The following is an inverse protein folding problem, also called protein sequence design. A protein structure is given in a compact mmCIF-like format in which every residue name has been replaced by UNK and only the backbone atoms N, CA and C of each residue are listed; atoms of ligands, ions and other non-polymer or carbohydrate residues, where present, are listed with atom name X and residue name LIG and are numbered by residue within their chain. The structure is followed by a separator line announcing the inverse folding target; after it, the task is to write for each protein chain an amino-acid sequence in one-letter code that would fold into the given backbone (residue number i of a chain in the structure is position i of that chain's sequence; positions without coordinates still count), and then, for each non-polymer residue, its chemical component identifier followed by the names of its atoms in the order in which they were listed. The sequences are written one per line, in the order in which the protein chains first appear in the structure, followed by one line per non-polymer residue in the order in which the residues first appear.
data_IF_495767719728
#
_entry.id   IF_495767719728
#
_cell.length_a   1.000
_cell.length_b   1.000
_cell.length_c   1.000
_cell.angle_alpha   90.00
_cell.angle_beta   90.00
_cell.angle_gamma   90.00
#
_symmetry.space_group_name_H-M   'P 1'
#
loop_
_entity.id
_entity.type
_entity.pdbx_description
1 polymer ?
#
# COMPACT_ATOMS: atom_id res chain seq x y z
N UNK A 1 1.16 -6.75 -28.32
CA UNK A 1 0.34 -6.03 -27.18
C UNK A 1 -0.21 -6.83 -26.04
N UNK A 2 -0.69 -8.48 -26.57
CA UNK A 2 -1.49 -9.65 -25.47
C UNK A 2 -0.20 -9.64 -24.71
N UNK A 3 0.80 -10.06 -24.63
CA UNK A 3 2.02 -10.55 -24.01
C UNK A 3 2.18 -9.70 -22.63
N UNK A 4 2.15 -8.47 -22.77
CA UNK A 4 3.13 -7.16 -22.50
C UNK A 4 1.79 -7.06 -21.15
N UNK A 5 0.04 -7.10 -21.42
CA UNK A 5 -0.53 -6.78 -20.65
C UNK A 5 -1.26 -7.88 -19.65
N UNK A 6 -0.52 -9.01 -20.05
CA UNK A 6 -1.22 -10.52 -19.62
C UNK A 6 0.40 -10.62 -18.17
N UNK A 7 1.56 -9.82 -18.47
CA UNK A 7 2.14 -9.81 -17.89
C UNK A 7 2.09 -8.87 -16.71
N UNK A 8 1.79 -7.51 -17.26
CA UNK A 8 1.31 -6.73 -16.26
C UNK A 8 0.55 -7.00 -15.57
N UNK A 9 -0.77 -7.52 -15.53
CA UNK A 9 -1.43 -8.20 -14.97
C UNK A 9 -1.00 -9.04 -14.06
N UNK A 10 -0.78 -9.80 -14.32
CA UNK A 10 -0.01 -11.02 -13.23
C UNK A 10 0.87 -10.36 -12.17
N UNK A 11 1.74 -9.47 -12.69
CA UNK A 11 2.45 -8.60 -11.88
C UNK A 11 1.83 -7.98 -10.65
N UNK A 12 0.48 -7.25 -10.93
CA UNK A 12 -0.33 -6.73 -10.22
C UNK A 12 -1.30 -7.51 -8.63
N UNK A 13 -1.70 -8.60 -9.65
CA UNK A 13 -2.43 -10.02 -9.10
C UNK A 13 -1.33 -10.71 -8.12
N UNK A 14 0.05 -10.55 -8.84
CA UNK A 14 0.98 -11.51 -7.66
C UNK A 14 1.30 -10.58 -6.20
N UNK A 15 1.09 -9.26 -6.22
CA UNK A 15 1.29 -8.31 -5.23
C UNK A 15 0.22 -7.92 -4.66
N UNK A 16 -1.06 -8.03 -5.05
CA UNK A 16 -1.76 -8.16 -4.48
C UNK A 16 -2.38 -9.56 -3.57
N UNK A 17 -2.37 -10.47 -3.96
CA UNK A 17 -2.26 -12.03 -3.39
C UNK A 17 -1.17 -11.83 -2.35
N UNK A 18 -0.52 -11.30 -2.73
CA UNK A 18 1.02 -11.48 -1.26
C UNK A 18 0.77 -10.49 -0.05
N UNK A 19 0.05 -9.31 -0.27
CA UNK A 19 -0.03 -8.34 0.44
C UNK A 19 -1.89 -9.10 1.51
N UNK A 20 -2.77 -9.69 0.75
CA UNK A 20 -4.09 -10.67 1.34
C UNK A 20 -3.34 -11.10 2.42
N UNK A 21 -2.83 -12.60 1.65
CA UNK A 21 -1.79 -13.09 2.68
C UNK A 21 -1.01 -13.35 3.73
N UNK A 22 -0.38 -12.31 3.44
CA UNK A 22 1.01 -12.06 4.27
C UNK A 22 0.11 -10.57 5.42
N UNK A 23 -1.12 -10.14 5.29
CA UNK A 23 -1.68 -9.12 6.18
C UNK A 23 -2.02 -9.68 7.75
N UNK A 24 -2.23 -11.21 7.74
CA UNK A 24 -2.96 -11.74 8.97
C UNK A 24 -1.21 -11.78 9.77
N UNK A 25 -0.39 -12.08 8.82
CA UNK A 25 0.59 -12.74 9.60
C UNK A 25 1.42 -11.68 9.88
N UNK A 26 1.50 -10.77 9.39
CA UNK A 26 2.48 -9.32 9.63
C UNK A 26 1.54 -9.30 10.97
N UNK A 27 0.41 -8.49 10.46
CA UNK A 27 -1.02 -8.16 12.06
C UNK A 27 -0.02 -9.67 13.65
N UNK A 28 -0.17 -10.66 12.98
CA UNK A 28 0.25 -11.85 14.22
C UNK A 28 2.04 -11.53 14.56
N UNK A 29 2.11 -10.97 13.90
CA UNK A 29 3.76 -10.47 14.33
C UNK A 29 4.07 -9.91 14.99
N UNK A 30 3.38 -8.62 14.53
CA UNK A 30 3.52 -7.34 15.38
C UNK A 30 3.15 -7.22 16.42
N UNK A 31 2.03 -8.36 16.78
CA UNK A 31 0.65 -8.61 18.51
C UNK A 31 2.22 -9.20 18.91
N UNK A 32 3.23 -9.89 18.41
CA UNK A 32 3.86 -10.69 19.24
C UNK A 32 5.26 -9.56 19.50
N UNK A 33 5.98 -9.23 18.74
CA UNK A 33 7.51 -8.80 18.22
C UNK A 33 7.09 -6.94 19.16
N UNK A 34 5.99 -6.39 18.73
CA UNK A 34 5.90 -5.14 18.85
C UNK A 34 5.64 -4.54 17.44
N UNK A 35 4.80 -3.47 17.28
CA UNK A 35 4.26 -2.76 16.51
C UNK A 35 5.55 -2.06 15.17
N UNK A 36 6.84 -1.18 15.98
CA UNK A 36 7.77 -0.73 15.68
C UNK A 36 8.68 -1.45 14.77
N UNK A 37 8.79 -2.92 15.60
CA UNK A 37 9.64 -3.45 15.41
C UNK A 37 9.32 -4.13 13.58
N UNK A 38 8.02 -4.50 13.18
CA UNK A 38 7.33 -5.06 12.28
C UNK A 38 7.64 -4.18 11.09
N UNK A 39 7.30 -2.97 11.55
CA UNK A 39 7.13 -1.70 10.46
C UNK A 39 8.87 -1.14 9.80
N UNK A 40 9.72 -1.27 10.52
CA UNK A 40 11.24 -1.16 10.93
C UNK A 40 11.49 -2.33 9.76
N UNK A 41 11.25 -3.12 9.99
CA UNK A 41 11.60 -4.70 9.31
C UNK A 41 11.10 -4.23 7.99
N UNK A 42 9.69 -4.03 7.95
CA UNK A 42 9.49 -3.80 6.31
C UNK A 42 9.58 -2.76 5.65
N UNK A 43 9.88 -1.76 6.07
CA UNK A 43 9.88 -0.48 5.85
C UNK A 43 12.12 -0.86 5.31
N UNK A 44 12.60 -1.38 5.56
CA UNK A 44 14.18 -1.59 5.10
C UNK A 44 13.83 -3.00 3.92
N UNK A 45 13.58 -3.95 4.36
CA UNK A 45 13.02 -5.07 3.32
C UNK A 45 12.21 -4.49 2.16
N UNK A 46 10.88 -3.57 1.86
CA UNK A 46 10.81 -2.71 0.53
C UNK A 46 11.96 -2.11 0.19
N UNK A 47 13.05 -1.21 0.78
CA UNK A 47 14.39 -0.10 0.69
C UNK A 47 15.02 -1.33 -0.31
N UNK A 48 15.62 -2.55 0.43
CA UNK A 48 16.33 -3.05 -0.60
C UNK A 48 15.65 -3.77 -2.19
N UNK A 49 14.07 -4.26 -2.12
CA UNK A 49 13.60 -4.77 -2.80
C UNK A 49 13.28 -3.80 -3.87
N UNK A 50 13.25 -2.30 -3.52
CA UNK A 50 13.65 -1.52 -4.48
C UNK A 50 14.43 -1.15 -5.29
N UNK A 51 15.69 -1.18 -4.87
CA UNK A 51 16.76 -1.15 -5.24
C UNK A 51 16.87 -2.82 -6.28
N UNK A 52 16.68 -3.99 -5.57
CA UNK A 52 17.12 -5.29 -6.62
C UNK A 52 15.57 -5.12 -7.79
N UNK A 53 14.69 -4.07 -7.84
CA UNK A 53 13.95 -4.56 -8.92
C UNK A 53 14.64 -2.87 -9.93
N UNK A 54 15.36 -2.13 -9.12
CA UNK A 54 15.74 -1.19 -10.30
C UNK A 54 16.93 -1.68 -11.27
N UNK A 55 17.66 -2.74 -10.89
CA UNK A 55 18.38 -3.17 -11.69
C UNK A 55 18.15 -5.06 -11.65
N UNK A 56 16.72 -5.25 -11.84
CA UNK A 56 16.55 -6.46 -12.41
C UNK A 56 17.01 -7.36 -13.64
N UNK A 57 17.64 -8.13 -13.80
CA UNK A 57 18.24 -8.13 -15.13
C UNK A 57 17.09 -8.93 -15.83
N UNK A 58 16.10 -9.79 -15.10
CA UNK A 58 15.30 -10.43 -16.02
C UNK A 58 13.55 -10.26 -15.27
N UNK A 59 12.79 -11.09 -16.13
CA UNK A 59 11.25 -10.67 -15.66
C UNK A 59 11.06 -11.29 -14.23
N UNK A 60 11.71 -12.51 -13.62
CA UNK A 60 11.71 -13.39 -12.73
C UNK A 60 11.96 -12.83 -11.43
N UNK A 61 13.21 -12.00 -11.81
CA UNK A 61 13.51 -11.21 -10.47
C UNK A 61 12.55 -10.43 -10.42
N UNK A 62 12.41 -9.54 -11.24
CA UNK A 62 10.75 -8.41 -11.12
C UNK A 62 9.84 -9.11 -10.50
N UNK A 63 9.53 -10.19 -10.95
CA UNK A 63 8.26 -11.30 -9.86
C UNK A 63 8.48 -11.20 -9.14
N UNK A 64 9.75 -11.67 -8.23
CA UNK A 64 10.51 -11.95 -7.13
C UNK A 64 9.90 -10.97 -6.12
N UNK A 65 10.61 -9.42 -6.66
CA UNK A 65 10.05 -8.06 -6.14
C UNK A 65 9.07 -7.93 -5.90
N UNK A 66 7.79 -7.98 -6.88
CA UNK A 66 6.35 -8.26 -6.76
C UNK A 66 6.08 -8.86 -5.61
N UNK A 67 6.44 -10.25 -5.28
CA UNK A 67 6.27 -10.84 -4.20
C UNK A 67 6.61 -10.49 -2.91
N UNK A 68 8.26 -9.97 -2.77
CA UNK A 68 8.66 -9.11 -1.41
C UNK A 68 7.67 -7.58 -1.26
N UNK A 69 7.84 -6.94 -2.41
CA UNK A 69 6.91 -5.88 -2.42
C UNK A 69 5.25 -6.02 -2.05
N UNK A 70 4.23 -7.27 -1.97
CA UNK A 70 2.77 -7.39 -1.08
C UNK A 70 3.49 -7.88 0.14
N UNK A 71 4.51 -8.77 0.59
CA UNK A 71 4.89 -8.85 1.75
C UNK A 71 5.30 -7.76 2.90
N UNK A 72 6.08 -7.01 2.16
CA UNK A 72 5.73 -5.88 2.97
C UNK A 72 4.76 -4.66 2.62
N UNK A 73 4.73 -4.60 1.50
CA UNK A 73 3.41 -3.67 1.96
C UNK A 73 2.07 -4.53 2.28
N UNK A 74 1.93 -5.26 3.09
CA UNK A 74 0.67 -5.56 4.04
C UNK A 74 1.10 -5.19 5.68
N UNK A 75 2.13 -4.08 5.94
CA UNK A 75 2.81 -3.27 6.87
C UNK A 75 2.05 -2.46 7.01
N UNK A 76 0.52 -1.83 6.10
CA UNK A 76 -0.04 -1.22 6.23
C UNK A 76 -1.14 -1.69 7.06
N UNK A 77 -1.56 -2.85 7.78
CA UNK A 77 -2.11 -3.19 8.68
C UNK A 77 -1.19 -3.60 9.98
N UNK A 78 -0.19 -2.88 10.09
CA UNK A 78 0.48 -3.07 11.42
C UNK A 78 0.81 -1.40 11.62
N UNK A 79 0.82 -0.87 10.67
CA UNK A 79 0.55 0.82 10.66
C UNK A 79 -1.07 1.07 11.01
N UNK A 80 -1.98 0.77 10.35
CA UNK A 80 -3.32 1.32 10.97
C UNK A 80 -3.35 0.77 12.55
N UNK A 81 -3.16 -0.25 13.31
CA UNK A 81 -2.71 -1.00 14.61
C UNK A 81 -2.27 -0.04 15.55
N UNK A 82 -0.87 0.14 14.93
CA UNK A 82 -0.32 1.26 15.47
C UNK A 82 -1.03 2.62 15.84
N UNK A 83 -1.37 3.22 14.56
CA UNK A 83 -2.13 4.52 15.16
C UNK A 83 -3.82 4.10 15.50
N UNK A 84 -4.17 2.66 15.83
CA UNK A 84 -5.27 2.68 16.55
C UNK A 84 -4.34 2.66 18.31
N UNK A 85 -3.54 2.01 18.44
CA UNK A 85 -3.05 1.91 19.86
C UNK A 85 -2.44 3.18 20.06
N UNK A 86 -2.20 4.25 19.73
CA UNK A 86 -1.68 5.49 19.97
C UNK A 86 -2.61 6.48 20.33
N UNK A 87 -4.18 5.89 19.67
CA UNK A 87 -5.43 6.79 19.81
C UNK A 87 -6.42 6.64 20.64
N UNK A 88 -6.85 7.82 21.39
CA UNK A 88 -8.31 7.61 22.25
C UNK A 88 -9.16 7.94 21.82
N UNK A 89 -10.61 7.91 22.11
CA UNK A 89 -11.73 8.22 21.75
C UNK A 89 -12.24 9.47 20.72
N UNK A 90 -11.46 10.59 21.87
CA UNK A 90 -11.31 11.96 20.64
C UNK A 90 -10.97 12.35 19.82
N UNK A 91 -9.23 11.55 19.82
CA UNK A 91 -8.51 12.09 18.62
C UNK A 91 -8.62 10.58 17.13
N UNK A 92 -9.05 9.64 17.75
CA UNK A 92 -8.82 8.35 16.81
C UNK A 92 -9.43 8.88 15.27
N UNK A 93 -10.60 9.59 15.01
CA UNK A 93 -11.13 10.27 13.97
C UNK A 93 -9.88 10.39 12.96
N UNK A 94 -9.36 11.43 13.94
CA UNK A 94 -8.45 12.51 12.94
C UNK A 94 -7.35 12.00 12.72
N UNK A 95 -6.89 11.19 13.62
CA UNK A 95 -5.30 10.36 13.52
C UNK A 95 -5.49 9.24 12.34
N UNK A 96 -6.81 8.66 12.08
CA UNK A 96 -7.39 7.99 11.06
C UNK A 96 -7.32 8.91 9.62
N UNK A 97 -7.80 10.21 9.77
CA UNK A 97 -7.73 11.45 8.72
C UNK A 97 -6.10 11.56 8.50
N UNK A 98 -5.28 11.61 9.37
CA UNK A 98 -4.33 11.78 8.77
C UNK A 98 -3.37 10.98 7.86
N UNK A 99 -4.25 9.49 8.37
CA UNK A 99 -3.84 8.59 7.11
C UNK A 99 -3.94 8.31 5.59
N UNK A 100 -5.17 8.75 5.71
CA UNK A 100 -6.05 9.20 4.51
C UNK A 100 -5.50 10.15 3.36
N UNK A 101 -4.95 11.66 4.70
CA UNK A 101 -4.54 12.45 3.47
C UNK A 101 -2.99 12.31 3.24
N UNK A 102 -2.58 11.13 3.84
CA UNK A 102 -1.05 10.75 3.43
C UNK A 102 -1.18 9.95 1.84
N UNK A 103 -2.13 8.94 2.05
CA UNK A 103 -2.16 8.53 1.06
C UNK A 103 -2.84 9.28 -0.06
N UNK A 104 -3.74 9.98 0.19
CA UNK A 104 -4.10 11.21 -0.79
C UNK A 104 -2.84 12.00 -1.31
N UNK A 105 -1.67 12.24 -0.59
CA UNK A 105 -0.54 13.36 -0.83
C UNK A 105 0.26 12.26 -1.98
N UNK A 106 0.13 11.23 -1.41
CA UNK A 106 1.08 9.96 -1.93
C UNK A 106 0.41 9.40 -3.38
N UNK A 107 -0.77 9.73 -3.78
CA UNK A 107 -1.56 9.35 -4.81
C UNK A 107 -1.27 10.60 -5.99
N UNK A 108 -0.91 11.85 -5.33
CA UNK A 108 -0.56 13.03 -6.21
C UNK A 108 0.75 13.21 -6.48
N UNK A 109 1.43 13.11 -5.68
CA UNK A 109 3.24 13.02 -5.69
C UNK A 109 3.77 11.91 -6.21
N UNK A 110 2.98 10.63 -5.93
CA UNK A 110 4.04 9.34 -6.59
C UNK A 110 3.76 9.53 -8.17
N UNK A 111 2.60 9.51 -8.69
CA UNK A 111 2.69 9.35 -10.09
C UNK A 111 3.60 10.42 -10.99
N UNK A 112 2.95 11.51 -10.30
CA UNK A 112 4.17 13.02 -10.47
C UNK A 112 5.49 12.79 -11.07
N UNK A 113 6.31 12.32 -9.82
CA UNK A 113 7.35 12.12 -9.60
C UNK A 113 7.96 11.36 -10.16
N UNK A 114 7.23 9.92 -10.44
CA UNK A 114 7.29 8.52 -10.98
C UNK A 114 7.55 8.37 -12.60
N UNK A 115 6.35 10.16 -13.58
CA UNK A 115 6.52 10.35 -14.21
C UNK A 115 7.49 11.23 -15.16
N UNK A 116 7.75 12.30 -14.15
CA UNK A 116 9.38 12.92 -14.46
C UNK A 116 10.40 12.14 -14.27
N UNK A 117 10.64 11.33 -13.55
CA UNK A 117 11.70 10.61 -13.04
C UNK A 117 11.98 9.49 -14.03
N UNK A 118 10.97 9.06 -14.60
CA UNK A 118 11.15 8.19 -15.40
C UNK A 118 11.36 7.75 -16.97
N UNK A 119 10.96 9.55 -17.51
CA UNK A 119 11.64 9.95 -18.34
C UNK A 119 13.43 9.59 -18.49
N UNK A 120 14.08 9.72 -17.29
CA UNK A 120 15.31 9.65 -17.17
C UNK A 120 15.94 8.61 -17.17
N UNK A 121 15.21 7.51 -16.95
CA UNK A 121 15.10 5.80 -17.36
C UNK A 121 14.14 5.42 -16.37
N UNK A 122 13.88 3.72 -17.05
CA UNK A 122 12.82 3.41 -15.65
C UNK A 122 13.29 2.82 -14.23
N UNK A 123 15.00 2.61 -14.37
CA UNK A 123 14.98 2.67 -13.17
C UNK A 123 14.99 3.40 -12.04
N UNK A 124 15.18 4.87 -11.98
CA UNK A 124 15.22 5.70 -11.12
C UNK A 124 14.00 6.11 -10.46
N UNK A 125 12.58 5.66 -10.64
CA UNK A 125 11.44 5.85 -9.81
C UNK A 125 11.81 4.71 -8.63
N UNK A 126 12.21 3.69 -9.04
CA UNK A 126 12.33 2.59 -7.84
C UNK A 126 13.67 3.14 -6.78
N UNK A 127 14.98 3.53 -8.00
CA UNK A 127 15.73 4.04 -6.70
C UNK A 127 15.36 4.81 -5.83
N UNK A 128 14.86 6.09 -6.05
CA UNK A 128 13.80 7.14 -4.99
C UNK A 128 12.98 6.48 -4.34
N UNK A 129 12.28 5.59 -5.05
CA UNK A 129 11.36 5.00 -3.95
C UNK A 129 12.47 3.74 -2.76
N UNK A 130 13.25 3.39 -3.04
CA UNK A 130 14.44 3.06 -2.83
C UNK A 130 14.71 3.76 -1.68
N UNK A 131 15.35 5.27 -1.42
CA UNK A 131 16.26 5.92 -0.91
C UNK A 131 14.60 6.48 0.01
N UNK A 132 13.16 6.86 -0.36
CA UNK A 132 12.09 7.33 0.17
C UNK A 132 11.97 6.17 1.61
N UNK A 133 11.52 4.87 1.41
CA UNK A 133 12.13 4.18 1.83
C UNK A 133 13.11 3.76 3.32
N UNK A 134 14.15 3.85 2.80
CA UNK A 134 14.99 4.07 3.77
C UNK A 134 15.43 5.29 4.31
N UNK A 135 14.88 6.23 4.26
CA UNK A 135 14.73 7.14 5.03
C UNK A 135 13.59 7.19 6.19
N UNK A 136 12.69 6.84 5.73
CA UNK A 136 11.77 6.55 6.73
C UNK A 136 11.66 5.90 7.49
N UNK A 137 12.56 4.08 7.00
CA UNK A 137 13.17 3.39 7.98
C UNK A 137 14.52 3.95 9.54
N UNK A 138 14.75 4.80 8.62
CA UNK A 138 15.88 5.62 9.93
C UNK A 138 14.83 6.56 10.93
N UNK A 139 14.22 7.55 9.82
CA UNK A 139 13.21 7.95 11.22
C UNK A 139 12.36 7.42 12.00
N UNK A 140 12.10 6.43 11.49
CA UNK A 140 11.52 5.05 12.70
C UNK A 140 12.43 4.55 13.49
N UNK A 141 13.31 4.55 13.17
CA UNK A 141 14.24 3.40 13.77
C UNK A 141 14.93 5.11 15.14
N UNK A 142 14.79 5.89 14.44
CA UNK A 142 15.32 6.98 15.97
C UNK A 142 14.33 8.15 16.93
N UNK A 143 13.08 7.90 15.58
CA UNK A 143 12.15 8.67 15.90
C UNK A 143 10.70 7.93 16.74
N UNK A 144 10.21 6.79 15.77
CA UNK A 144 8.71 6.01 16.23
C UNK A 144 9.31 5.12 17.31
N UNK A 145 8.25 5.69 18.96
CA UNK A 145 8.17 5.08 20.12
C UNK A 145 8.03 3.46 19.54
N UNK A 146 7.77 2.66 20.66
CA UNK A 146 6.72 1.54 20.48
C UNK A 146 5.55 1.83 21.13
N UNK A 147 4.67 1.17 20.59
CA UNK A 147 2.83 1.60 20.77
C UNK A 147 2.42 0.29 21.76
N UNK A 148 2.94 -1.01 21.36
CA UNK A 148 1.98 -2.13 21.94
C UNK A 148 3.19 -2.41 23.63
N UNK A 149 3.26 -1.98 24.80
CA UNK A 149 3.66 -2.33 25.65
C UNK A 149 4.19 -3.93 25.65
N UNK A 150 4.87 -4.21 26.34
CA UNK A 150 5.43 -5.75 26.52
C UNK A 150 3.71 -6.49 26.93
N UNK A 151 3.50 -6.42 27.84
CA UNK A 151 1.91 -6.97 28.92
C UNK A 151 1.08 -7.25 28.11
N UNK A 152 0.89 -6.74 26.77
CA UNK A 152 -0.07 -6.46 25.70
C UNK A 152 0.30 -7.54 24.63
N UNK A 153 1.72 -7.58 24.40
CA UNK A 153 1.86 -8.95 23.34
C UNK A 153 0.97 -10.21 23.73
N UNK A 154 1.24 -10.72 22.91
CA UNK A 154 -0.14 -11.77 22.54
C UNK A 154 0.86 -12.92 22.05
N UNK A 155 0.68 -14.14 22.34
CA UNK A 155 1.83 -15.68 21.98
C UNK A 155 1.13 -15.90 20.22
N UNK A 156 2.37 -16.15 19.92
CA UNK A 156 1.95 -16.44 18.34
C UNK A 156 0.95 -17.84 18.34
N UNK A 157 0.05 -17.60 17.38
CA UNK A 157 -1.37 -18.41 17.14
C UNK A 157 -1.78 -18.12 15.97
N UNK A 158 -1.16 -19.65 15.20
CA UNK A 158 -1.61 -20.06 13.58
C UNK A 158 -2.93 -19.89 12.92
N UNK A 159 -4.01 -20.05 14.13
CA UNK A 159 -5.52 -19.78 13.72
C UNK A 159 -5.83 -18.69 13.33
N UNK A 160 -4.81 -17.16 13.63
CA UNK A 160 -4.87 -15.81 13.78
C UNK A 160 -4.52 -15.78 12.23
N UNK A 161 -3.09 -16.57 11.28
CA UNK A 161 -2.57 -15.98 10.40
C UNK A 161 -3.16 -16.77 9.06
N UNK A 162 -4.43 -18.11 9.50
CA UNK A 162 -5.34 -18.07 8.33
C UNK A 162 -6.21 -16.59 7.61
N UNK A 163 -6.31 -16.17 6.54
CA UNK A 163 -6.87 -15.08 6.29
C UNK A 163 -8.41 -15.72 5.70
N UNK A 164 -8.50 -16.94 5.77
CA UNK A 164 -9.98 -17.03 5.49
C UNK A 164 -10.80 -17.39 6.67
N UNK A 165 -9.88 -17.91 8.04
CA UNK A 165 -10.95 -17.60 8.84
C UNK A 165 -11.31 -16.15 9.29
N UNK A 166 -11.27 -15.46 9.37
CA UNK A 166 -12.04 -13.91 9.20
C UNK A 166 -12.47 -13.74 8.32
N UNK A 167 -12.97 -14.57 7.43
CA UNK A 167 -13.52 -14.28 5.92
C UNK A 167 -15.09 -15.03 6.44
N UNK A 168 -14.43 -16.26 6.89
CA UNK A 168 -15.70 -17.27 7.88
C UNK A 168 -16.13 -16.51 8.58
N UNK A 169 -15.99 -15.77 9.86
CA UNK A 169 -16.23 -14.77 10.54
C UNK A 169 -17.01 -13.76 10.05
N UNK A 170 -17.11 -13.01 8.58
CA UNK A 170 -17.40 -12.17 8.45
C UNK A 170 -19.08 -12.54 7.48
N UNK A 171 -18.50 -14.05 7.25
CA UNK A 171 -19.54 -14.63 6.13
C UNK A 171 -21.16 -14.78 7.37
N UNK A 172 -20.19 -15.05 8.77
CA UNK A 172 -21.16 -15.70 9.78
C UNK A 172 -22.17 -14.55 10.24
N UNK A 173 -22.05 -13.42 9.89
CA UNK A 173 -22.90 -12.02 10.79
C UNK A 173 -23.05 -11.29 9.34
N UNK A 174 -24.89 -11.68 9.02
CA UNK A 174 -25.28 -10.90 7.83
C UNK A 174 -25.03 -9.56 7.56
N UNK A 175 -24.83 -8.98 8.30
CA UNK A 175 -25.05 -7.39 8.51
C UNK A 175 -23.29 -6.82 8.02
N UNK A 176 -22.48 -7.11 8.57
CA UNK A 176 -21.15 -7.24 8.80
C UNK A 176 -21.20 -7.72 7.28
N UNK A 177 -21.44 -8.78 6.70
CA UNK A 177 -20.38 -9.40 5.07
C UNK A 177 -21.66 -8.18 4.19
N UNK A 178 -22.80 -7.68 4.63
CA UNK A 178 -23.56 -6.39 3.89
C UNK A 178 -23.01 -5.45 3.79
N UNK A 179 -21.70 -5.14 4.72
CA UNK A 179 -21.40 -4.01 4.69
C UNK A 179 -20.17 -4.16 4.27
N UNK A 180 -18.95 -4.90 4.50
CA UNK A 180 -18.27 -5.71 3.43
C UNK A 180 -17.75 -5.85 2.70
N UNK A 181 -19.38 -6.24 1.77
CA UNK A 181 -19.67 -6.62 0.32
C UNK A 181 -19.83 -5.44 -0.56
N UNK A 182 -20.33 -4.00 0.07
CA UNK A 182 -20.37 -2.77 -0.30
C UNK A 182 -19.17 -2.01 -0.57
N UNK A 183 -18.48 -2.47 0.52
CA UNK A 183 -17.16 -1.69 0.48
C UNK A 183 -16.19 -2.41 -0.30
N UNK A 184 -16.18 -3.96 -0.58
CA UNK A 184 -15.24 -4.49 -1.62
C UNK A 184 -15.60 -4.54 -3.00
N UNK A 185 -17.07 -3.93 -3.68
CA UNK A 185 -17.63 -3.67 -4.31
C UNK A 185 -17.04 -1.52 -5.26
N UNK A 186 -17.54 -1.02 -4.04
CA UNK A 186 -16.80 0.18 -4.12
C UNK A 186 -15.22 0.32 -4.39
N UNK A 187 -14.51 -0.49 -3.58
CA UNK A 187 -12.95 -0.39 -3.54
C UNK A 187 -12.40 -1.32 -5.27
N UNK A 188 -13.75 -1.87 -5.57
CA UNK A 188 -13.24 -2.78 -6.80
C UNK A 188 -13.36 -1.61 -8.05
N UNK A 189 -14.58 -0.79 -7.52
CA UNK A 189 -14.68 0.15 -9.16
C UNK A 189 -13.61 0.99 -8.71
N UNK A 190 -13.19 1.06 -7.89
CA UNK A 190 -12.12 2.29 -7.48
C UNK A 190 -10.79 2.40 -8.05
N UNK A 191 -10.48 0.56 -7.65
CA UNK A 191 -9.32 0.41 -8.23
C UNK A 191 -9.04 0.11 -9.58
N UNK A 192 -10.48 -0.40 -10.65
CA UNK A 192 -10.23 -0.57 -11.89
C UNK A 192 -9.30 0.51 -12.59
N UNK A 193 -9.73 1.95 -12.47
CA UNK A 193 -9.07 3.44 -13.02
C UNK A 193 -7.38 3.09 -13.02
N UNK A 194 -7.47 3.18 -11.73
CA UNK A 194 -5.98 3.68 -11.94
C UNK A 194 -5.07 2.23 -12.49
N UNK A 195 -5.62 0.80 -12.45
CA UNK A 195 -4.44 -0.30 -12.83
C UNK A 195 -4.63 -0.28 -14.08
N UNK A 196 -5.74 0.14 -14.92
CA UNK A 196 -5.85 0.36 -16.52
C UNK A 196 -5.34 1.75 -17.16
N UNK A 197 -5.37 2.56 -16.47
CA UNK A 197 -5.32 3.99 -16.79
C UNK A 197 -3.93 4.09 -17.70
N UNK A 198 -2.42 3.83 -17.01
CA UNK A 198 -1.43 4.34 -17.78
C UNK A 198 -1.31 2.66 -19.06
N UNK A 199 -1.67 1.75 -19.54
CA UNK A 199 -2.04 0.68 -20.50
C UNK A 199 -2.80 1.34 -21.28
N UNK A 200 -3.75 1.82 -21.01
CA UNK A 200 -4.87 2.37 -21.94
C UNK A 200 -4.45 3.56 -22.56
N UNK A 201 -3.85 4.65 -21.78
CA UNK A 201 -3.75 5.92 -22.20
C UNK A 201 -2.28 5.75 -23.49
N UNK A 202 -1.21 5.04 -23.28
CA UNK A 202 -0.11 4.63 -23.66
C UNK A 202 -0.58 3.87 -25.16
N UNK A 203 -1.36 2.67 -25.04
CA UNK A 203 -1.87 2.05 -25.66
C UNK A 203 -2.27 2.98 -26.73
N UNK A 204 -3.50 3.32 -26.65
CA UNK A 204 -4.47 4.31 -27.15
C UNK A 204 -3.91 5.48 -27.96
N UNK A 205 -3.81 6.47 -26.60
CA UNK A 205 -3.59 7.79 -26.95
C UNK A 205 -1.93 8.38 -27.30
N UNK A 206 -0.99 7.37 -27.27
CA UNK A 206 0.52 7.29 -27.50
C UNK A 206 0.72 8.30 -26.46
N UNK A 207 0.45 8.48 -25.53
CA UNK A 207 0.57 9.36 -23.68
C UNK A 207 2.49 8.83 -23.24
N UNK A 208 2.93 9.79 -23.30
CA UNK A 208 4.22 10.36 -22.59
C UNK A 208 4.04 9.25 -21.04
N UNK A 209 5.40 8.66 -20.77
CA UNK A 209 5.42 8.46 -18.76
C UNK A 209 4.82 9.99 -18.38
N UNK A 210 5.29 11.05 -18.56
CA UNK A 210 5.24 12.14 -17.79
C UNK A 210 4.17 12.54 -17.78
N UNK A 211 3.07 12.37 -19.55
CA UNK A 211 1.38 12.93 -19.47
C UNK A 211 0.43 11.80 -19.01
N UNK A 212 0.68 10.53 -18.51
CA UNK A 212 0.48 9.61 -17.74
C UNK A 212 0.66 9.95 -16.49
N UNK A 213 1.46 10.30 -15.75
CA UNK A 213 2.04 10.65 -14.19
C UNK A 213 1.47 12.07 -13.61
N UNK A 214 1.39 12.83 -14.60
CA UNK A 214 0.54 14.39 -14.47
C UNK A 214 -0.58 14.21 -14.49
N UNK A 215 -1.49 13.36 -15.40
CA UNK A 215 -2.51 12.80 -15.50
C UNK A 215 -3.44 12.90 -14.19
N UNK A 216 -2.67 11.43 -13.62
CA UNK A 216 -2.74 10.80 -12.41
C UNK A 216 -2.62 12.03 -10.97
N UNK A 217 -1.74 12.58 -11.36
CA UNK A 217 -1.63 13.68 -10.26
C UNK A 217 -2.78 14.57 -10.41
N UNK A 218 -3.25 14.99 -11.55
CA UNK A 218 -4.40 16.27 -11.68
C UNK A 218 -5.73 15.31 -10.99
N UNK A 219 -6.07 14.01 -11.32
CA UNK A 219 -6.96 13.32 -10.77
C UNK A 219 -6.81 13.04 -9.29
N UNK A 220 -5.66 13.04 -8.49
CA UNK A 220 -5.46 13.41 -7.11
C UNK A 220 -5.93 14.50 -6.62
N UNK A 221 -4.98 15.42 -7.19
CA UNK A 221 -5.48 16.80 -6.98
C UNK A 221 -6.86 16.93 -6.65
N UNK A 222 -8.21 17.21 -8.05
CA UNK A 222 -9.19 16.69 -7.69
C UNK A 222 -9.67 16.42 -6.61
N UNK A 223 -9.52 15.00 -6.70
CA UNK A 223 -9.96 14.21 -5.67
C UNK A 223 -9.67 14.84 -3.78
N UNK A 224 -8.62 15.14 -3.51
CA UNK A 224 -8.31 16.07 -2.58
C UNK A 224 -9.43 17.26 -2.02
N UNK A 225 -9.40 17.82 -3.65
CA UNK A 225 -10.52 19.22 -3.39
C UNK A 225 -11.91 18.49 -3.01
N UNK A 226 -12.72 17.53 -3.36
CA UNK A 226 -13.45 17.16 -3.23
C UNK A 226 -13.32 16.81 -1.99
N UNK A 227 -12.63 15.76 -1.77
CA UNK A 227 -12.61 15.28 -0.19
C UNK A 227 -12.86 16.30 0.51
N UNK A 228 -12.04 17.19 0.67
CA UNK A 228 -11.59 18.40 1.69
C UNK A 228 -12.03 19.56 1.73
N UNK A 229 -13.12 19.72 0.39
CA UNK A 229 -13.34 20.78 0.29
C UNK A 229 -15.11 20.75 0.34
N UNK A 230 -15.91 20.04 -0.24
CA UNK A 230 -17.12 19.48 -0.60
C UNK A 230 -17.81 18.65 0.64
N UNK A 231 -16.95 18.00 1.20
CA UNK A 231 -17.73 16.99 2.79
C UNK A 231 -17.71 18.10 3.97
N UNK A 232 -17.23 19.13 3.84
CA UNK A 232 -17.01 20.35 4.63
C UNK A 232 -18.73 21.12 4.59
N UNK A 233 -19.45 21.41 2.88
CA UNK A 233 -20.35 22.19 3.21
C UNK A 233 -21.46 21.22 2.93
N UNK A 234 -21.40 19.44 2.82
CA UNK A 234 -22.46 18.79 3.42
C UNK A 234 -22.65 18.08 4.76
#
# INVERSE_FOLDING_TARGET
ANLVSQYFGFFISTYAAMQFLASPLLGVLSDMFGRRSILLVSLLVAAIDYVLMAYAPSLPILFIGRVVAGLTGASMTVAMAYIADISDDKNRSQNFGLIGAAFGLGFIIGPALGGLIGHAGPQYPFLVAAGMNFLNFLFGLFVLPESLSPELRRKFSISRINPFYALRKIFSNRSIFLMMLIYFLFQMAGQTHPSIWTLYTETHFGWTTTQVGLSLALVGLLSAIAQGGLTRII
#
